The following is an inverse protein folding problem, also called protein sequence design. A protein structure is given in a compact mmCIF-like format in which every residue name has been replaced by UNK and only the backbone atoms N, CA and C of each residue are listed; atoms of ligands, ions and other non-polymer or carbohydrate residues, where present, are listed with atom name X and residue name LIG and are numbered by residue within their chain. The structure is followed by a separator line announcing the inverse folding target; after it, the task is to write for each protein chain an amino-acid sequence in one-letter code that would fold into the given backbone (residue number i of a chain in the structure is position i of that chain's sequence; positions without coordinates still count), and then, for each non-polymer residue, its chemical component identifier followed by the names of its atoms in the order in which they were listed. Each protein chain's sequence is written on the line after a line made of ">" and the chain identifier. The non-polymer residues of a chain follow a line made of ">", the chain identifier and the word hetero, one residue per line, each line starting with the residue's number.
data_IF_261124586162
#
_entry.id   IF_261124586162
#
_cell.length_a   1.000
_cell.length_b   1.000
_cell.length_c   1.000
_cell.angle_alpha   90.00
_cell.angle_beta   90.00
_cell.angle_gamma   90.00
#
_symmetry.space_group_name_H-M   'P 1'
#
loop_
_entity.id
_entity.type
_entity.pdbx_description
1 polymer ?
#
# COMPACT_ATOMS: atom_id res chain seq x y z
N UNK A 1 -1.84 15.21 14.57
CA UNK A 1 -0.85 14.20 14.02
C UNK A 1 -1.68 12.90 13.09
N UNK A 2 -1.63 13.03 11.94
CA UNK A 2 -2.93 12.23 10.97
C UNK A 2 -2.14 10.26 10.64
N UNK A 3 -3.43 9.61 11.06
CA UNK A 3 -3.52 8.50 11.07
C UNK A 3 -2.96 8.05 9.51
N UNK A 4 -2.29 7.20 9.23
CA UNK A 4 -1.77 6.16 7.47
C UNK A 4 -3.56 5.41 7.32
N UNK A 5 -4.54 5.76 8.38
CA UNK A 5 -5.77 5.10 7.90
C UNK A 5 -6.72 6.59 7.87
N UNK A 6 -5.98 7.54 7.85
CA UNK A 6 -7.08 8.79 7.73
C UNK A 6 -7.41 9.02 5.96
N UNK A 7 -9.15 9.12 6.19
CA UNK A 7 -9.97 9.16 4.74
C UNK A 7 -8.58 9.91 3.72
N UNK A 8 -8.56 9.42 2.52
CA UNK A 8 -7.88 9.63 1.44
C UNK A 8 -6.69 9.05 0.85
N UNK A 9 -6.00 8.34 1.71
CA UNK A 9 -5.33 7.64 1.64
C UNK A 9 -5.01 6.31 0.79
N UNK A 10 -5.99 5.59 1.45
CA UNK A 10 -6.42 3.87 1.11
C UNK A 10 -7.81 4.17 -0.01
N UNK A 11 -7.82 3.23 -0.51
CA UNK A 11 -9.07 2.62 -1.23
C UNK A 11 -9.77 1.68 -0.81
N UNK A 12 -10.37 1.83 0.39
CA UNK A 12 -11.20 0.67 0.94
C UNK A 12 -11.78 0.18 0.01
N UNK A 13 -12.40 0.17 -0.79
CA UNK A 13 -13.32 -0.69 -1.99
C UNK A 13 -12.30 -1.16 -2.68
N UNK A 14 -11.02 -1.64 -2.78
CA UNK A 14 -10.13 -2.09 -3.37
C UNK A 14 -9.53 -3.02 -2.46
N UNK A 15 -10.08 -3.16 -1.33
CA UNK A 15 -9.50 -4.18 -0.23
C UNK A 15 -10.36 -5.23 0.12
N UNK A 16 -10.04 -6.41 -0.91
CA UNK A 16 -11.20 -7.95 -0.86
C UNK A 16 -10.97 -8.39 0.50
N UNK A 17 -9.96 -8.82 0.84
CA UNK A 17 -9.52 -9.54 1.98
C UNK A 17 -9.06 -8.94 3.12
N UNK A 18 -9.40 -9.16 4.45
CA UNK A 18 -9.02 -9.01 5.45
C UNK A 18 -7.64 -9.43 5.72
N UNK A 19 -6.93 -10.01 4.92
CA UNK A 19 -5.44 -10.53 5.07
C UNK A 19 -4.40 -9.27 4.37
N UNK A 20 -5.12 -8.35 3.19
CA UNK A 20 -4.39 -7.29 2.49
C UNK A 20 -4.20 -5.94 3.48
N UNK A 21 -5.07 -6.20 4.52
CA UNK A 21 -4.56 -4.96 5.73
C UNK A 21 -3.24 -4.46 6.16
N UNK A 22 -2.74 -5.26 6.13
CA UNK A 22 -1.16 -5.37 6.69
C UNK A 22 -0.74 -5.01 5.24
N UNK A 23 -0.30 -5.64 4.48
CA UNK A 23 -0.09 -5.42 3.16
C UNK A 23 -0.09 -3.61 2.81
N UNK A 24 -1.55 -3.29 2.53
CA UNK A 24 -1.85 -1.85 2.48
C UNK A 24 -1.31 -1.23 2.98
N UNK A 25 -1.34 -0.89 4.23
CA UNK A 25 -0.73 -0.44 5.59
C UNK A 25 1.20 -0.20 5.34
N UNK A 26 1.66 -1.19 4.73
CA UNK A 26 2.92 -1.09 4.35
C UNK A 26 3.00 -0.68 3.28
N UNK A 27 2.45 -0.41 2.29
CA UNK A 27 2.63 0.06 0.99
C UNK A 27 2.11 1.89 1.24
N UNK A 28 1.21 2.28 2.04
CA UNK A 28 0.75 3.04 2.20
C UNK A 28 1.95 3.79 2.88
N UNK A 29 2.42 3.19 4.04
CA UNK A 29 3.63 3.86 4.76
C UNK A 29 4.91 4.08 3.75
N UNK A 30 4.98 3.62 3.16
CA UNK A 30 6.09 3.75 1.83
C UNK A 30 5.36 5.10 1.04
N UNK A 31 4.60 4.75 0.72
CA UNK A 31 4.14 6.24 0.25
C UNK A 31 4.08 7.54 0.73
N UNK A 32 4.31 7.39 1.78
CA UNK A 32 4.19 8.77 3.24
C UNK A 32 5.51 9.13 3.30
N UNK A 33 6.20 7.91 3.15
CA UNK A 33 7.16 8.10 3.68
C UNK A 33 8.60 8.36 2.67
N UNK A 34 7.84 8.34 1.09
CA UNK A 34 9.03 8.70 -0.27
C UNK A 34 9.65 7.46 -0.17
N UNK A 35 9.31 6.26 0.14
CA UNK A 35 10.32 4.92 0.33
C UNK A 35 9.49 4.02 -0.77
N UNK A 36 9.91 2.46 -0.57
CA UNK A 36 9.86 1.39 -1.36
C UNK A 36 9.21 0.43 -0.70
N UNK A 37 8.40 -0.58 -0.84
CA UNK A 37 8.35 -1.66 -0.13
C UNK A 37 8.76 -2.59 -0.91
N UNK A 38 9.73 -3.34 -0.90
CA UNK A 38 10.33 -4.42 -1.29
C UNK A 38 9.48 -5.84 -0.70
N UNK A 39 8.83 -6.75 -1.84
CA UNK A 39 8.25 -7.63 -1.36
C UNK A 39 8.35 -9.24 -2.43
N UNK A 40 7.78 -9.97 -1.77
CA UNK A 40 7.54 -11.28 -2.58
C UNK A 40 6.38 -11.74 -3.17
N UNK A 41 5.25 -11.18 -2.35
CA UNK A 41 3.97 -10.90 -2.53
C UNK A 41 3.58 -10.00 -3.98
N UNK A 42 2.58 -11.20 -4.66
CA UNK A 42 2.62 -10.50 -5.99
C UNK A 42 0.66 -9.67 -5.82
N UNK A 43 -0.01 -10.51 -4.59
CA UNK A 43 -1.21 -9.83 -4.55
C UNK A 43 -0.98 -8.51 -4.24
N UNK A 44 -0.16 -8.00 -3.61
CA UNK A 44 -0.21 -6.44 -3.46
C UNK A 44 -0.63 -5.26 -4.85
N UNK A 45 -2.07 -4.96 -4.68
CA UNK A 45 -2.61 -4.06 -5.13
C UNK A 45 -2.01 -2.11 -5.30
N UNK A 46 -0.83 -2.28 -6.26
CA UNK A 46 -0.87 -0.12 -5.89
C UNK A 46 -2.00 0.27 -6.30
N UNK A 47 -3.40 0.06 -6.74
CA UNK A 47 -4.41 0.73 -6.70
C UNK A 47 -5.42 0.89 -5.65
N UNK A 48 -4.69 0.49 -4.25
CA UNK A 48 -5.10 0.31 -2.99
C UNK A 48 -4.99 1.42 -2.15
N UNK A 49 -3.86 1.74 -2.74
CA UNK A 49 -3.57 2.88 -1.75
C UNK A 49 -3.50 3.98 -2.77
N UNK A 50 -3.83 5.81 -2.52
CA UNK A 50 -3.38 7.34 -3.32
C UNK A 50 -2.30 7.48 -3.41
N UNK A 51 -1.68 7.89 -4.27
CA UNK A 51 -0.10 8.17 -4.56
C UNK A 51 0.81 7.13 -4.47
N UNK A 52 0.29 5.57 -4.47
CA UNK A 52 1.45 4.67 -4.70
C UNK A 52 1.39 4.51 -6.35
N UNK A 53 2.87 4.13 -6.79
CA UNK A 53 3.26 4.35 -8.03
C UNK A 53 4.31 3.07 -7.90
N UNK A 54 4.70 2.75 -9.06
CA UNK A 54 6.28 1.68 -9.55
C UNK A 54 7.25 1.71 -8.49
N UNK A 55 7.70 3.46 -7.91
CA UNK A 55 8.33 3.41 -7.21
C UNK A 55 8.27 3.11 -5.45
N UNK A 56 7.10 2.52 -5.77
CA UNK A 56 6.78 2.56 -3.63
C UNK A 56 6.73 1.11 -3.91
N UNK A 57 6.61 0.72 -5.00
CA UNK A 57 6.34 -1.12 -4.96
C UNK A 57 7.26 -2.00 -5.90
N UNK A 58 8.28 -2.83 -5.01
CA UNK A 58 8.96 -4.08 -6.06
C UNK A 58 8.64 -5.25 -5.64
N UNK A 59 8.25 -6.30 -6.80
CA UNK A 59 8.20 -7.55 -5.90
C UNK A 59 9.26 -8.16 -6.68
N UNK A 60 9.71 -9.04 -6.02
CA UNK A 60 11.09 -10.10 -5.82
C UNK A 60 10.69 -11.60 -6.48
N UNK A 61 11.22 -11.68 -7.53
CA UNK A 61 11.05 -13.18 -8.14
C UNK A 61 12.03 -14.04 -7.27
#
# INVERSE_FOLDING_TARGET
>A
MRSLLDEGLLHWDRVLKSSQVADIYLLALAVRKKACLITLDQGISLGAVSGAGTKNLVVLE
#
